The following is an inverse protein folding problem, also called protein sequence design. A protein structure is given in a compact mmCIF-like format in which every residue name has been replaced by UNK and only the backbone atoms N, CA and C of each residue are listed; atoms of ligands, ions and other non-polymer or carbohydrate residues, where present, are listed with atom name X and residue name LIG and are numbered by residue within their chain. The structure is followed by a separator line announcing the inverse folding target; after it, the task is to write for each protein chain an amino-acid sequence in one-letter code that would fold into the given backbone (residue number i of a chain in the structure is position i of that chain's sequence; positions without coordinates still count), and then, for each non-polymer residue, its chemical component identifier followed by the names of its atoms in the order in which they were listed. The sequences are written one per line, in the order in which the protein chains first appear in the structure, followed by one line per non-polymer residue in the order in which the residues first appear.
data_IF_467784828659
#
_entry.id   IF_467784828659
#
_cell.length_a   1.000
_cell.length_b   1.000
_cell.length_c   1.000
_cell.angle_alpha   90.00
_cell.angle_beta   90.00
_cell.angle_gamma   90.00
#
_symmetry.space_group_name_H-M   'P 1'
#
loop_
_entity.id
_entity.type
_entity.pdbx_description
1 polymer ?
#
# COMPACT_ATOMS: atom_id res chain seq x y z
N UNK A 1 10.94 47.22 13.83
CA UNK A 1 9.88 46.35 13.64
C UNK A 1 8.76 47.42 14.14
N UNK A 2 7.92 46.41 12.77
CA UNK A 2 6.13 47.46 12.78
C UNK A 2 5.65 46.78 13.08
N UNK A 3 4.66 47.15 14.04
CA UNK A 3 3.81 45.97 14.72
C UNK A 3 2.17 47.08 14.27
N UNK A 4 1.88 46.46 13.36
CA UNK A 4 0.57 47.05 12.70
C UNK A 4 -0.64 46.52 13.62
N UNK A 5 -0.95 47.38 14.37
CA UNK A 5 -2.35 47.75 14.96
C UNK A 5 -3.62 47.29 14.37
N UNK A 6 -4.68 45.89 14.77
CA UNK A 6 -5.71 45.87 13.42
C UNK A 6 -7.19 46.20 14.68
N UNK A 7 -7.79 46.94 14.23
CA UNK A 7 -9.15 47.19 14.89
C UNK A 7 -9.58 46.04 14.68
N UNK A 8 -10.74 46.23 15.75
CA UNK A 8 -11.90 45.05 16.28
C UNK A 8 -13.00 45.23 15.10
N UNK A 9 -12.79 45.48 13.79
CA UNK A 9 -13.16 45.51 12.44
C UNK A 9 -12.72 45.31 11.24
N UNK A 10 -11.32 45.02 11.58
CA UNK A 10 -10.33 44.07 10.23
C UNK A 10 -10.81 43.09 9.89
N UNK A 11 -11.34 42.69 8.65
CA UNK A 11 -11.24 40.96 8.01
C UNK A 11 -10.33 40.16 8.51
N UNK A 12 -9.75 39.09 9.16
CA UNK A 12 -9.07 38.83 9.74
C UNK A 12 -8.55 37.80 8.63
N UNK A 13 -7.23 37.51 8.03
CA UNK A 13 -6.81 36.85 7.45
C UNK A 13 -6.89 35.56 8.29
N UNK A 14 -7.87 34.41 7.62
CA UNK A 14 -7.50 32.94 7.83
C UNK A 14 -6.48 32.61 8.56
N UNK A 15 -5.81 32.06 9.23
CA UNK A 15 -4.41 31.56 9.55
C UNK A 15 -3.95 30.98 8.85
N UNK A 16 -2.86 30.55 7.90
CA UNK A 16 -2.17 29.99 7.38
C UNK A 16 -2.32 28.26 7.71
N UNK A 17 -3.55 27.31 7.12
CA UNK A 17 -3.57 26.15 7.42
C UNK A 17 -1.92 25.28 6.65
N UNK A 18 -1.40 24.87 7.85
CA UNK A 18 0.03 24.50 6.68
C UNK A 18 -0.13 23.24 5.95
N UNK A 19 -0.57 24.01 4.48
CA UNK A 19 -0.88 22.99 3.69
C UNK A 19 -0.44 23.72 2.32
N UNK A 20 -0.24 23.29 1.33
CA UNK A 20 0.19 23.96 -0.07
C UNK A 20 -0.54 24.57 -0.76
N UNK A 21 -0.60 25.77 -0.99
CA UNK A 21 -1.59 26.23 -1.48
C UNK A 21 -2.16 25.77 -3.27
N UNK A 22 -2.96 24.92 -3.14
CA UNK A 22 -3.46 24.19 -4.52
C UNK A 22 -4.18 22.83 -4.65
N UNK A 23 -3.72 22.31 -3.49
CA UNK A 23 -4.00 20.68 -3.32
C UNK A 23 -4.98 20.60 -2.21
N UNK A 24 -5.86 20.31 -2.85
CA UNK A 24 -7.45 19.74 -1.87
C UNK A 24 -6.60 18.92 -0.79
N UNK A 25 -6.71 18.91 0.25
CA UNK A 25 -6.35 17.82 1.86
C UNK A 25 -6.59 16.30 0.78
N UNK A 26 -6.82 15.97 0.12
CA UNK A 26 -7.95 14.46 -0.51
C UNK A 26 -6.71 14.15 -1.24
N UNK A 27 -6.00 14.57 -2.04
CA UNK A 27 -4.88 14.50 -2.64
C UNK A 27 -3.53 14.42 -1.93
N UNK A 28 -3.29 14.45 -0.94
CA UNK A 28 -1.98 14.22 -0.52
C UNK A 28 -1.98 12.22 -0.68
N UNK A 29 -0.75 11.41 -0.83
CA UNK A 29 -0.51 10.25 -1.05
C UNK A 29 -0.95 10.20 0.55
N UNK A 30 -1.68 8.94 0.65
CA UNK A 30 -1.76 8.63 2.04
C UNK A 30 -0.88 7.83 3.02
N UNK A 31 -0.81 8.66 4.08
CA UNK A 31 0.83 8.54 4.67
C UNK A 31 1.26 7.04 4.78
N UNK A 32 2.19 6.55 4.22
CA UNK A 32 2.35 4.67 4.42
C UNK A 32 2.24 4.20 5.76
N UNK A 33 1.40 3.31 6.04
CA UNK A 33 0.71 2.89 7.34
C UNK A 33 2.29 2.55 8.24
N UNK A 34 2.06 3.04 9.25
CA UNK A 34 2.62 2.85 10.41
C UNK A 34 2.74 1.74 11.05
N UNK A 35 3.56 0.79 11.35
CA UNK A 35 3.02 -0.07 12.85
C UNK A 35 3.44 0.54 14.15
N UNK A 36 2.81 0.72 14.86
CA UNK A 36 2.58 0.72 16.35
C UNK A 36 4.01 0.90 16.77
N UNK A 37 4.50 -0.29 16.62
CA UNK A 37 6.25 -0.55 17.20
C UNK A 37 7.48 -0.05 16.22
N UNK A 38 6.92 0.80 15.03
CA UNK A 38 8.12 0.99 14.26
C UNK A 38 9.30 2.01 14.94
N UNK A 39 9.06 2.40 16.09
CA UNK A 39 10.45 3.09 16.90
C UNK A 39 11.44 1.98 17.96
N UNK A 40 10.59 0.97 17.43
CA UNK A 40 11.36 -0.24 19.10
C UNK A 40 12.42 -0.37 17.90
N UNK A 41 12.69 -1.37 16.99
CA UNK A 41 13.92 -1.90 16.40
C UNK A 41 15.70 -0.45 16.85
N UNK A 42 15.00 1.30 16.44
CA UNK A 42 16.08 1.72 16.89
C UNK A 42 16.91 1.55 18.09
N UNK A 43 16.03 1.22 18.92
CA UNK A 43 16.43 1.21 20.54
C UNK A 43 17.33 -0.32 20.78
N UNK A 44 16.68 -1.13 20.09
CA UNK A 44 17.27 -2.68 19.75
C UNK A 44 18.91 -2.25 18.97
N UNK A 45 18.94 -1.16 18.17
CA UNK A 45 20.34 -1.21 17.51
C UNK A 45 21.25 -0.41 18.48
N UNK A 46 20.67 0.91 18.96
CA UNK A 46 20.80 1.53 20.03
C UNK A 46 21.41 0.42 21.43
N UNK A 47 20.86 -0.14 21.78
CA UNK A 47 21.57 -1.24 22.85
C UNK A 47 22.30 -1.73 22.77
N UNK A 48 22.80 -2.05 21.10
CA UNK A 48 24.16 -2.96 20.67
C UNK A 48 25.38 -2.15 20.81
N UNK A 49 25.49 -0.41 21.01
CA UNK A 49 26.47 0.18 20.66
C UNK A 49 27.18 0.13 22.00
N UNK A 50 27.32 -0.72 23.42
CA UNK A 50 28.15 -1.13 24.06
C UNK A 50 29.30 -2.02 23.90
N UNK A 51 28.74 -2.96 22.71
CA UNK A 51 29.85 -4.03 21.67
C UNK A 51 31.09 -3.27 21.02
N UNK A 52 30.50 -1.73 20.64
CA UNK A 52 31.39 -1.30 20.16
C UNK A 52 32.93 -0.46 20.90
N UNK A 53 32.21 -0.34 22.18
CA UNK A 53 33.24 0.37 23.48
C UNK A 53 33.75 -0.88 24.02
N UNK A 54 33.49 -2.11 24.21
CA UNK A 54 34.15 -3.33 24.61
C UNK A 54 34.77 -4.15 23.34
N UNK A 55 35.14 -3.58 22.10
CA UNK A 55 35.63 -3.76 21.36
C UNK A 55 37.18 -3.74 21.44
N UNK A 56 37.47 -2.36 21.89
CA UNK A 56 39.10 -1.99 21.75
C UNK A 56 39.69 -2.85 23.19
N UNK A 57 40.87 -3.03 23.14
CA UNK A 57 41.33 -3.63 24.65
C UNK A 57 42.08 -4.67 24.69
N UNK A 58 41.26 -5.50 24.15
CA UNK A 58 41.61 -6.97 24.30
C UNK A 58 42.27 -7.96 23.27
N UNK A 59 42.85 -6.88 22.16
CA UNK A 59 43.16 -7.46 20.90
C UNK A 59 42.46 -7.70 20.20
N UNK A 60 42.82 -8.79 19.01
CA UNK A 60 42.29 -8.50 17.61
C UNK A 60 40.87 -9.60 17.58
N UNK A 61 41.23 -10.77 18.30
CA UNK A 61 39.95 -11.98 18.32
C UNK A 61 38.68 -10.87 19.25
N UNK A 62 38.72 -10.22 20.01
CA UNK A 62 38.08 -9.93 20.61
C UNK A 62 37.48 -8.74 19.89
N UNK A 63 38.18 -7.42 19.11
CA UNK A 63 37.40 -6.98 18.29
C UNK A 63 36.82 -7.55 17.06
N UNK A 64 37.18 -8.13 16.35
CA UNK A 64 36.13 -9.05 15.59
C UNK A 64 35.11 -9.76 15.91
N UNK A 65 35.62 -10.36 17.05
CA UNK A 65 33.83 -10.63 17.70
C UNK A 65 32.90 -9.73 17.87
N UNK A 66 33.77 -8.68 18.91
CA UNK A 66 32.63 -7.41 19.31
C UNK A 66 31.90 -6.68 17.87
N UNK A 67 32.41 -6.78 17.15
CA UNK A 67 31.91 -5.63 15.51
C UNK A 67 31.21 -7.09 15.06
N UNK A 68 31.72 -8.22 15.15
CA UNK A 68 30.55 -9.28 14.39
C UNK A 68 29.01 -9.49 15.21
N UNK A 69 29.32 -9.43 16.45
CA UNK A 69 28.17 -9.45 17.52
C UNK A 69 27.49 -7.87 17.30
N UNK A 70 28.15 -6.80 16.90
CA UNK A 70 27.03 -5.57 16.63
C UNK A 70 26.82 -5.38 15.64
N UNK A 71 27.25 -5.68 14.69
CA UNK A 71 26.84 -6.01 12.92
C UNK A 71 25.64 -6.87 13.01
N UNK A 72 25.73 -8.10 13.73
CA UNK A 72 24.37 -9.38 13.80
C UNK A 72 22.98 -8.49 14.33
N UNK A 73 23.77 -7.86 15.48
CA UNK A 73 22.50 -7.32 16.26
C UNK A 73 21.89 -5.76 15.62
N UNK A 74 22.45 -5.46 14.65
CA UNK A 74 21.99 -4.25 13.65
C UNK A 74 21.40 -5.29 12.41
N UNK A 75 21.94 -5.91 12.42
CA UNK A 75 21.03 -7.26 11.52
C UNK A 75 19.64 -7.40 11.63
N UNK A 76 19.39 -8.22 13.32
CA UNK A 76 18.32 -7.82 13.51
C UNK A 76 17.33 -7.02 13.52
N UNK A 77 18.18 -5.56 13.98
CA UNK A 77 17.35 -4.79 13.78
C UNK A 77 16.51 -4.12 12.85
N UNK A 78 17.20 -3.90 11.51
CA UNK A 78 16.98 -4.03 10.47
C UNK A 78 15.57 -4.87 9.52
N UNK A 79 16.04 -6.03 10.15
CA UNK A 79 15.00 -7.37 9.94
C UNK A 79 13.56 -6.85 10.25
N UNK A 80 13.64 -6.84 12.04
CA UNK A 80 12.44 -6.47 12.66
C UNK A 80 11.85 -4.65 12.10
N UNK A 81 12.80 -3.82 11.46
CA UNK A 81 12.09 -3.12 10.87
C UNK A 81 11.24 -3.18 9.99
N UNK A 82 11.89 -3.82 8.79
CA UNK A 82 11.04 -4.64 8.00
C UNK A 82 10.24 -5.45 7.55
N UNK A 83 10.04 -6.13 8.94
CA UNK A 83 8.80 -7.12 9.33
C UNK A 83 7.85 -6.04 9.57
N UNK A 84 8.09 -4.72 10.51
CA UNK A 84 7.19 -4.34 11.04
C UNK A 84 6.46 -3.68 10.06
N UNK A 85 7.12 -3.30 8.73
CA UNK A 85 6.78 -2.04 7.77
C UNK A 85 5.94 -3.26 7.06
N UNK A 86 6.30 -4.54 6.86
CA UNK A 86 5.55 -5.22 5.97
C UNK A 86 4.36 -5.84 6.69
N UNK A 87 4.06 -5.52 7.86
CA UNK A 87 3.09 -6.07 8.59
C UNK A 87 1.97 -5.05 8.87
N UNK A 88 2.41 -3.87 8.68
CA UNK A 88 1.52 -2.13 8.41
C UNK A 88 0.80 -2.45 7.43
N UNK A 89 1.71 -2.32 6.58
CA UNK A 89 1.23 -2.31 4.94
C UNK A 89 -0.25 -3.68 4.69
N UNK A 90 0.62 -5.12 5.58
CA UNK A 90 -0.89 -6.05 5.31
C UNK A 90 -1.56 -5.55 6.28
N UNK A 91 -1.80 -4.77 7.62
CA UNK A 91 -3.12 -4.83 8.38
C UNK A 91 -3.67 -3.52 7.67
N UNK A 92 -3.16 -2.50 6.95
CA UNK A 92 -3.93 -1.41 6.40
C UNK A 92 -4.45 -1.81 4.92
N UNK A 93 -4.36 -3.31 4.63
CA UNK A 93 -5.41 -3.73 3.39
C UNK A 93 -6.52 -4.43 3.93
N UNK A 94 -7.56 -4.25 3.19
CA UNK A 94 -8.86 -5.24 3.39
C UNK A 94 -8.36 -6.72 2.92
N UNK A 95 -7.63 -6.99 2.13
CA UNK A 95 -7.24 -8.06 1.24
C UNK A 95 -5.95 -7.96 1.17
N UNK A 96 -5.08 -9.16 1.84
CA UNK A 96 -3.63 -8.95 1.70
C UNK A 96 -3.21 -10.32 1.88
N UNK A 97 -2.07 -10.89 0.91
CA UNK A 97 -1.19 -12.38 1.02
C UNK A 97 -0.63 -11.86 2.20
N UNK A 98 -0.09 -13.44 2.39
CA UNK A 98 1.08 -13.37 3.76
C UNK A 98 2.48 -13.05 3.16
N UNK A 99 3.46 -12.53 3.87
CA UNK A 99 4.94 -12.04 3.78
C UNK A 99 5.23 -13.18 3.62
N UNK A 100 6.04 -13.31 1.98
CA UNK A 100 6.82 -14.39 1.45
C UNK A 100 7.96 -14.85 2.88
N UNK A 101 8.42 -14.11 3.43
CA UNK A 101 9.45 -14.17 4.56
C UNK A 101 9.30 -13.72 5.86
N UNK A 102 8.98 -14.36 6.99
CA UNK A 102 8.49 -14.03 8.35
C UNK A 102 10.05 -13.43 8.88
N UNK A 103 10.01 -12.18 8.53
CA UNK A 103 11.33 -11.15 8.38
C UNK A 103 11.24 -10.96 10.43
N UNK A 104 10.51 -11.02 11.07
CA UNK A 104 10.50 -11.07 12.59
C UNK A 104 10.60 -12.03 12.96
N UNK A 105 10.81 -13.36 12.36
CA UNK A 105 11.08 -14.55 13.16
C UNK A 105 12.32 -14.62 13.07
N UNK A 106 12.99 -14.65 11.89
CA UNK A 106 14.55 -14.44 11.84
C UNK A 106 14.97 -13.11 12.43
N UNK A 107 14.63 -12.07 12.29
CA UNK A 107 15.38 -11.26 13.50
C UNK A 107 15.59 -11.35 14.62
N UNK A 108 14.43 -12.04 15.10
CA UNK A 108 14.38 -12.89 16.82
C UNK A 108 15.70 -14.35 16.55
N UNK A 109 15.62 -14.83 15.64
CA UNK A 109 16.69 -15.58 15.89
C UNK A 109 18.09 -15.17 15.55
N UNK A 110 18.41 -14.10 14.52
CA UNK A 110 19.70 -13.01 14.34
C UNK A 110 19.75 -12.78 15.53
N UNK A 111 19.60 -11.95 16.34
CA UNK A 111 19.08 -11.27 17.77
C UNK A 111 19.86 -12.59 18.81
N UNK A 112 19.57 -13.62 19.09
CA UNK A 112 19.65 -14.51 19.55
C UNK A 112 21.13 -14.78 19.49
N UNK A 113 21.30 -15.52 18.22
CA UNK A 113 22.96 -15.38 17.47
C UNK A 113 24.25 -13.83 17.88
N UNK A 114 23.23 -12.87 17.53
CA UNK A 114 24.07 -11.64 17.96
C UNK A 114 24.46 -11.29 19.63
N UNK A 115 23.26 -11.99 20.81
CA UNK A 115 23.69 -11.84 22.22
C UNK A 115 24.52 -12.75 22.58
N UNK A 116 24.42 -14.36 21.81
CA UNK A 116 25.56 -15.74 22.12
C UNK A 116 26.53 -14.59 21.76
N UNK A 117 26.76 -14.57 20.84
CA UNK A 117 28.25 -14.23 20.11
C UNK A 117 28.90 -13.07 21.10
N UNK A 118 28.06 -12.47 21.55
CA UNK A 118 28.14 -10.79 23.07
C UNK A 118 28.79 -11.50 24.01
N UNK A 119 27.96 -12.44 24.61
CA UNK A 119 28.23 -13.30 25.99
C UNK A 119 29.33 -13.85 26.27
N UNK A 120 30.32 -12.89 26.68
CA UNK A 120 31.74 -13.14 27.11
C UNK A 120 31.79 -13.51 28.36
N UNK A 121 31.29 -14.54 29.11
CA UNK A 121 31.50 -14.87 30.66
C UNK A 121 32.16 -16.02 30.60
N UNK A 122 33.74 -16.62 30.97
CA UNK A 122 34.16 -17.67 30.81
C UNK A 122 33.60 -19.48 31.33
N UNK A 123 32.44 -18.58 32.38
CA UNK A 123 31.71 -19.68 33.91
C UNK A 123 30.45 -19.66 32.30
N UNK A 124 30.45 -19.47 31.76
CA UNK A 124 29.20 -19.58 30.46
C UNK A 124 29.51 -20.90 29.55
N UNK A 125 30.62 -20.87 28.97
CA UNK A 125 30.71 -21.57 28.15
C UNK A 125 29.79 -21.58 27.07
N UNK A 126 29.94 -23.10 26.40
CA UNK A 126 29.20 -23.27 25.43
C UNK A 126 27.20 -23.32 25.55
N UNK A 127 27.38 -23.55 26.33
CA UNK A 127 25.82 -24.26 26.82
C UNK A 127 25.11 -22.81 27.19
N UNK A 128 26.36 -22.09 27.99
CA UNK A 128 25.35 -20.55 28.38
C UNK A 128 25.25 -19.48 27.26
N UNK A 129 26.18 -19.11 26.43
CA UNK A 129 26.01 -18.78 24.98
C UNK A 129 24.85 -19.28 24.36
N UNK A 130 24.51 -20.60 24.56
CA UNK A 130 23.28 -21.02 24.06
C UNK A 130 21.72 -21.01 24.56
N UNK A 131 22.02 -20.56 26.32
CA UNK A 131 20.61 -20.04 26.89
C UNK A 131 20.81 -18.63 27.02
N UNK A 132 21.92 -17.45 26.40
CA UNK A 132 21.76 -16.43 25.63
C UNK A 132 21.03 -16.57 24.78
N UNK A 133 21.41 -17.18 23.49
CA UNK A 133 20.70 -17.20 22.40
C UNK A 133 18.93 -17.37 22.02
N UNK A 134 18.50 -18.58 22.72
CA UNK A 134 17.32 -18.55 23.37
C UNK A 134 16.51 -17.89 24.40
N UNK A 135 17.12 -17.42 24.76
CA UNK A 135 16.83 -16.05 26.05
C UNK A 135 16.76 -14.77 24.68
N UNK A 136 17.35 -14.34 23.79
CA UNK A 136 17.29 -13.57 22.66
C UNK A 136 16.36 -13.37 21.75
N UNK A 137 16.13 -15.07 21.52
CA UNK A 137 15.25 -15.13 20.40
C UNK A 137 13.53 -14.68 21.06
N UNK A 138 13.37 -15.53 22.27
CA UNK A 138 12.32 -15.45 23.10
C UNK A 138 11.92 -13.94 23.05
N UNK A 139 12.93 -13.31 23.85
CA UNK A 139 12.54 -11.75 23.59
C UNK A 139 12.64 -10.97 22.49
N UNK A 140 12.79 -11.85 21.80
CA UNK A 140 12.91 -11.00 20.17
C UNK A 140 11.11 -10.84 19.24
N UNK A 141 11.04 -12.79 19.49
CA UNK A 141 9.52 -12.66 19.60
C UNK A 141 8.17 -11.84 20.50
N UNK A 142 8.77 -12.09 21.98
CA UNK A 142 7.62 -11.11 23.14
C UNK A 142 7.65 -9.69 22.31
N UNK A 143 9.24 -9.38 22.00
CA UNK A 143 9.06 -7.58 22.11
C UNK A 143 8.19 -7.26 19.98
N UNK A 144 8.55 -8.14 19.95
CA UNK A 144 7.91 -7.24 18.05
C UNK A 144 6.75 -8.42 17.58
N UNK A 145 6.88 -9.70 18.28
CA UNK A 145 5.41 -10.73 17.52
C UNK A 145 6.20 -11.42 16.50
N UNK A 146 4.95 -12.11 16.26
CA UNK A 146 5.46 -13.26 14.77
C UNK A 146 4.52 -12.49 13.67
N UNK A 147 5.55 -12.39 12.48
CA UNK A 147 4.82 -12.20 11.46
C UNK A 147 3.69 -12.56 10.74
N UNK A 148 2.75 -11.94 10.41
CA UNK A 148 1.26 -12.59 9.97
C UNK A 148 1.34 -13.81 8.88
N UNK A 149 1.02 -15.30 9.44
CA UNK A 149 1.13 -16.62 8.68
C UNK A 149 0.36 -16.82 7.72
N UNK A 150 -0.96 -15.57 7.91
CA UNK A 150 -2.38 -15.77 6.88
C UNK A 150 -2.68 -14.98 6.22
N UNK A 151 -3.46 -15.71 5.10
CA UNK A 151 -3.89 -14.46 4.07
C UNK A 151 -5.11 -13.68 4.66
N UNK A 152 -5.36 -12.46 4.09
CA UNK A 152 -6.29 -11.53 4.91
C UNK A 152 -7.37 -11.48 3.72
N UNK A 153 -8.35 -12.02 4.71
CA UNK A 153 -9.92 -11.46 3.52
C UNK A 153 -10.15 -12.06 2.24
N UNK A 154 -9.10 -13.27 1.79
CA UNK A 154 -9.57 -13.94 1.04
C UNK A 154 -10.35 -15.51 1.29
N UNK A 155 -11.21 -15.51 2.36
CA UNK A 155 -11.92 -16.36 2.63
C UNK A 155 -13.40 -16.82 1.72
N UNK A 156 -13.17 -17.49 1.09
CA UNK A 156 -14.37 -17.46 -0.15
C UNK A 156 -14.52 -16.81 -1.42
N UNK A 157 -12.96 -16.58 -2.23
CA UNK A 157 -12.54 -15.87 -3.19
C UNK A 157 -11.81 -16.84 -3.82
N UNK A 158 -12.15 -17.76 -4.88
CA UNK A 158 -11.50 -18.37 -6.11
C UNK A 158 -10.14 -17.94 -6.68
N UNK A 159 -8.91 -18.21 -5.96
CA UNK A 159 -7.58 -17.84 -6.48
C UNK A 159 -7.51 -17.30 -7.64
N UNK A 160 -7.68 -18.23 -8.42
CA UNK A 160 -8.03 -17.72 -10.19
C UNK A 160 -8.79 -17.14 -10.47
N UNK A 161 -9.97 -16.32 -9.73
CA UNK A 161 -10.28 -15.02 -9.98
C UNK A 161 -9.53 -13.86 -9.64
N UNK A 162 -9.28 -13.94 -8.70
CA UNK A 162 -8.06 -13.10 -8.43
C UNK A 162 -6.86 -12.93 -9.41
N UNK A 163 -6.06 -13.97 -10.00
CA UNK A 163 -5.42 -13.95 -10.53
C UNK A 163 -5.73 -13.68 -12.23
N UNK A 164 -7.09 -13.85 -12.48
CA UNK A 164 -7.56 -13.20 -13.58
C UNK A 164 -7.75 -11.52 -13.76
N UNK A 165 -8.40 -11.58 -12.49
CA UNK A 165 -8.75 -9.59 -12.74
C UNK A 165 -7.27 -8.96 -12.23
N UNK A 166 -6.94 -9.36 -11.63
CA UNK A 166 -5.21 -8.59 -12.00
C UNK A 166 -4.24 -8.62 -13.14
N UNK A 167 -4.30 -9.78 -13.82
CA UNK A 167 -3.95 -9.51 -15.37
C UNK A 167 -4.79 -8.80 -16.52
N UNK A 168 -6.37 -8.99 -16.26
CA UNK A 168 -7.10 -8.19 -16.69
C UNK A 168 -6.58 -6.25 -16.24
N UNK A 169 -6.63 -6.23 -15.13
CA UNK A 169 -5.85 -4.73 -14.45
C UNK A 169 -4.89 -4.21 -15.21
N UNK A 170 -3.76 -5.44 -14.98
CA UNK A 170 -2.53 -5.07 -15.90
C UNK A 170 -2.71 -4.60 -17.19
N UNK A 171 -3.36 -5.36 -18.07
CA UNK A 171 -3.95 -4.98 -19.06
C UNK A 171 -4.47 -3.67 -19.42
N UNK A 172 -5.19 -3.21 -18.70
CA UNK A 172 -5.87 -2.35 -18.78
C UNK A 172 -5.13 -0.85 -18.75
N UNK A 173 -4.44 -1.00 -17.60
CA UNK A 173 -2.91 0.11 -17.09
C UNK A 173 -2.13 0.45 -18.65
N UNK A 174 -1.53 -0.37 -18.71
CA UNK A 174 -0.90 -0.85 -20.11
C UNK A 174 -1.52 0.40 -21.48
N UNK A 175 -2.83 -0.19 -21.28
CA UNK A 175 -3.15 0.67 -22.64
C UNK A 175 -3.48 2.04 -22.31
N UNK A 176 -3.88 2.61 -20.94
CA UNK A 176 -4.18 3.80 -20.36
C UNK A 176 -2.44 4.45 -20.49
N UNK A 177 -1.96 4.11 -20.30
CA UNK A 177 -0.01 4.46 -19.93
C UNK A 177 0.25 5.15 -21.21
N UNK A 178 0.10 4.11 -22.52
CA UNK A 178 0.05 4.21 -23.70
C UNK A 178 -0.81 5.34 -24.05
N UNK A 179 -1.53 5.04 -23.74
CA UNK A 179 -2.68 6.66 -24.37
C UNK A 179 -2.51 8.00 -23.83
N UNK A 180 -1.93 8.12 -22.28
CA UNK A 180 -0.95 9.01 -22.24
C UNK A 180 -0.10 9.72 -22.45
N UNK A 181 1.09 8.63 -22.42
CA UNK A 181 2.43 8.71 -23.04
C UNK A 181 1.89 9.12 -24.73
N UNK A 182 0.76 8.99 -25.25
CA UNK A 182 0.90 9.72 -26.53
C UNK A 182 0.13 11.23 -26.65
N UNK A 183 -0.57 10.92 -25.81
CA UNK A 183 -1.44 12.46 -25.70
C UNK A 183 -0.29 13.16 -25.02
N UNK A 184 0.93 13.06 -24.68
CA UNK A 184 2.09 13.80 -23.49
C UNK A 184 2.95 14.70 -24.71
N UNK A 185 2.80 13.60 -25.90
CA UNK A 185 3.43 14.25 -26.94
C UNK A 185 3.42 15.56 -27.37
N UNK A 186 2.24 15.83 -27.16
CA UNK A 186 1.27 17.17 -28.51
C UNK A 186 1.86 18.31 -27.54
N UNK A 187 2.07 18.37 -26.71
CA UNK A 187 2.30 19.43 -25.40
C UNK A 187 1.27 20.42 -25.40
N UNK A 188 -0.30 19.72 -25.38
CA UNK A 188 -1.57 20.76 -24.99
C UNK A 188 -1.82 20.47 -23.48
N UNK A 189 -1.53 21.31 -22.97
CA UNK A 189 -2.17 21.25 -21.31
C UNK A 189 -3.46 20.96 -20.88
N UNK A 190 -4.51 21.50 -21.88
CA UNK A 190 -6.01 21.22 -21.72
C UNK A 190 -6.14 20.19 -22.09
N UNK A 191 -5.48 19.33 -23.04
CA UNK A 191 -5.51 17.93 -23.63
C UNK A 191 -5.20 17.17 -22.59
N UNK A 192 -3.95 17.52 -22.00
CA UNK A 192 -3.36 16.33 -21.08
C UNK A 192 -4.36 16.43 -19.84
N UNK A 193 -4.74 17.44 -19.06
CA UNK A 193 -5.51 17.29 -18.13
C UNK A 193 -7.07 16.60 -18.71
N UNK A 194 -7.38 16.51 -19.71
CA UNK A 194 -8.49 15.86 -20.08
C UNK A 194 -8.86 14.32 -20.15
N UNK A 195 -7.11 14.18 -20.79
CA UNK A 195 -7.23 12.73 -20.34
C UNK A 195 -6.44 12.44 -19.31
N UNK A 196 -5.86 13.05 -18.37
CA UNK A 196 -5.70 12.70 -16.91
C UNK A 196 -7.23 12.30 -16.02
N UNK A 197 -8.08 12.99 -16.88
CA UNK A 197 -9.30 13.12 -15.82
C UNK A 197 -10.03 11.75 -16.40
N UNK A 198 -10.14 11.28 -17.58
CA UNK A 198 -10.29 9.78 -18.11
C UNK A 198 -9.35 8.80 -17.83
N UNK A 199 -8.44 8.97 -17.20
CA UNK A 199 -7.21 8.12 -16.97
C UNK A 199 -7.80 8.08 -14.96
N UNK A 200 -8.34 8.81 -14.54
CA UNK A 200 -8.90 9.16 -12.86
C UNK A 200 -10.31 7.83 -12.93
N UNK A 201 -11.08 8.02 -13.66
CA UNK A 201 -12.18 7.43 -14.05
C UNK A 201 -12.55 6.04 -14.51
N UNK A 202 -11.21 5.64 -15.49
CA UNK A 202 -10.60 4.44 -15.43
C UNK A 202 -10.09 3.71 -14.33
N UNK A 203 -9.30 4.27 -13.56
CA UNK A 203 -8.57 3.33 -12.42
C UNK A 203 -9.27 3.45 -11.12
N UNK A 204 -10.63 4.58 -10.93
CA UNK A 204 -11.79 4.26 -10.17
C UNK A 204 -12.63 3.42 -10.59
N UNK A 205 -12.36 2.25 -12.27
CA UNK A 205 -13.55 1.34 -12.21
C UNK A 205 -12.68 -0.03 -11.93
N UNK A 206 -11.17 0.15 -11.98
CA UNK A 206 -10.19 -1.10 -11.59
C UNK A 206 -10.17 -1.17 -10.15
N UNK A 207 -10.50 -0.08 -9.20
CA UNK A 207 -10.69 -0.62 -8.10
C UNK A 207 -11.90 -1.07 -7.30
N UNK A 208 -12.46 -1.15 -8.17
CA UNK A 208 -14.56 -1.72 -7.90
C UNK A 208 -14.20 -2.97 -8.20
N UNK A 209 -13.91 -3.55 -9.39
CA UNK A 209 -13.17 -4.80 -9.76
C UNK A 209 -12.54 -5.20 -9.41
N UNK A 210 -11.22 -4.83 -8.79
CA UNK A 210 -10.33 -5.93 -7.30
C UNK A 210 -10.71 -5.58 -6.04
N UNK A 211 -12.11 -5.02 -5.65
CA UNK A 211 -12.40 -4.78 -4.62
C UNK A 211 -13.57 -5.80 -4.80
N UNK A 212 -14.67 -6.17 -6.17
CA UNK A 212 -15.50 -7.61 -6.04
C UNK A 212 -15.13 -7.73 -7.45
N UNK A 213 -14.08 -9.25 -6.99
CA UNK A 213 -14.09 -9.89 -8.60
C UNK A 213 -14.89 -10.61 -9.46
N UNK A 214 -16.14 -10.96 -8.69
CA UNK A 214 -17.40 -11.51 -9.32
C UNK A 214 -18.05 -10.57 -10.52
N UNK A 215 -17.67 -9.43 -10.40
CA UNK A 215 -18.03 -8.52 -11.49
C UNK A 215 -17.33 -8.16 -12.60
N UNK A 216 -16.23 -9.05 -13.01
CA UNK A 216 -15.00 -9.11 -14.05
C UNK A 216 -15.83 -9.29 -15.29
N UNK A 217 -16.61 -9.88 -15.34
CA UNK A 217 -17.30 -10.48 -16.36
C UNK A 217 -18.15 -9.19 -17.59
N UNK A 218 -18.35 -8.55 -16.83
CA UNK A 218 -19.44 -7.34 -16.66
C UNK A 218 -18.71 -6.06 -16.90
N UNK A 219 -17.31 -5.58 -16.23
CA UNK A 219 -15.95 -4.77 -16.83
C UNK A 219 -15.48 -5.05 -17.50
N UNK A 220 -14.89 -6.12 -18.08
CA UNK A 220 -13.96 -6.88 -18.69
C UNK A 220 -13.46 -5.95 -20.06
N UNK A 221 -14.46 -6.01 -20.72
CA UNK A 221 -15.08 -4.80 -22.22
C UNK A 221 -14.06 -3.94 -22.01
N UNK A 222 -14.37 -2.75 -20.63
CA UNK A 222 -14.20 -1.64 -20.61
C UNK A 222 -12.54 -1.63 -20.41
N UNK A 223 -11.96 -2.69 -20.03
CA UNK A 223 -10.30 -2.51 -19.49
C UNK A 223 -9.81 -3.07 -20.45
N UNK A 224 -10.20 -3.87 -21.52
CA UNK A 224 -9.29 -4.28 -22.33
C UNK A 224 -9.94 -3.36 -24.03
N UNK A 225 -11.26 -4.07 -24.91
CA UNK A 225 -11.61 -3.42 -25.28
C UNK A 225 -11.64 -1.93 -25.99
N UNK A 226 -12.18 -1.00 -24.81
CA UNK A 226 -12.76 0.89 -24.50
C UNK A 226 -11.19 1.13 -24.93
N UNK A 227 -10.68 0.45 -23.63
CA UNK A 227 -8.99 1.06 -23.44
C UNK A 227 -7.87 0.74 -24.43
N UNK A 228 -7.92 -0.16 -25.01
CA UNK A 228 -7.19 -0.55 -26.57
C UNK A 228 -7.64 0.63 -27.81
N UNK A 229 -9.27 0.39 -28.04
CA UNK A 229 -9.50 1.79 -28.57
C UNK A 229 -9.23 2.87 -28.40
N UNK A 230 -9.24 3.28 -27.51
CA UNK A 230 -9.38 4.92 -26.85
C UNK A 230 -7.66 4.76 -26.85
N UNK A 231 -6.90 4.55 -26.56
CA UNK A 231 -5.38 4.32 -27.11
C UNK A 231 -5.10 4.11 -28.34
N UNK A 232 -5.52 3.60 -28.93
CA UNK A 232 -5.64 3.61 -30.76
C UNK A 232 -6.15 4.92 -31.52
N UNK A 233 -7.12 5.22 -31.05
CA UNK A 233 -7.10 7.01 -31.09
C UNK A 233 -6.21 7.55 -30.81
N UNK A 234 -5.96 7.76 -29.34
CA UNK A 234 -4.78 8.90 -29.50
C UNK A 234 -3.59 8.73 -29.68
N UNK A 235 -2.96 7.93 -29.97
CA UNK A 235 -1.87 7.90 -30.90
C UNK A 235 -2.05 8.06 -32.19
N UNK A 236 -3.79 7.61 -33.08
CA UNK A 236 -3.65 8.57 -34.15
C UNK A 236 -4.36 9.74 -34.73
N UNK A 237 -4.81 10.35 -33.44
CA UNK A 237 -4.80 11.66 -33.25
C UNK A 237 -3.78 12.69 -33.00
N UNK A 238 -2.80 12.43 -32.44
CA UNK A 238 -1.03 12.61 -32.02
C UNK A 238 -0.38 12.59 -33.45
N UNK A 239 -0.33 11.48 -34.01
CA UNK A 239 0.39 11.51 -35.44
C UNK A 239 -0.29 13.06 -36.20
N UNK A 240 -1.73 12.81 -36.33
CA UNK A 240 -2.55 13.59 -37.23
C UNK A 240 -2.19 14.99 -37.08
N UNK A 241 -2.78 15.15 -35.24
CA UNK A 241 -1.87 16.67 -34.85
C UNK A 241 -0.57 17.02 -35.16
N UNK A 242 0.62 16.46 -35.05
CA UNK A 242 1.60 16.34 -35.21
C UNK A 242 1.83 17.38 -36.60
N UNK A 243 1.16 16.69 -37.75
CA UNK A 243 1.21 16.61 -39.06
C UNK A 243 0.43 17.97 -39.60
N UNK A 244 -0.71 18.04 -39.41
CA UNK A 244 -1.75 19.25 -39.62
C UNK A 244 -2.31 20.23 -38.66
N UNK A 245 -2.26 20.11 -36.98
CA UNK A 245 -2.68 20.87 -36.74
C UNK A 245 -4.32 20.85 -36.41
N UNK A 246 -4.80 19.67 -37.18
CA UNK A 246 -6.29 19.63 -37.71
C UNK A 246 -7.08 19.66 -35.94
N UNK A 247 -8.22 20.80 -36.04
CA UNK A 247 -9.15 21.12 -35.03
C UNK A 247 -10.01 20.43 -34.63
N UNK A 248 -10.67 19.97 -35.77
CA UNK A 248 -11.93 18.79 -36.08
C UNK A 248 -11.45 17.69 -35.31
N UNK A 249 -10.40 17.16 -35.57
CA UNK A 249 -9.66 15.44 -34.77
C UNK A 249 -9.72 15.87 -33.37
N UNK A 250 -9.41 17.24 -32.86
CA UNK A 250 -8.99 17.63 -31.78
C UNK A 250 -10.47 17.41 -30.95
N UNK A 251 -11.39 18.11 -31.55
CA UNK A 251 -12.81 18.02 -31.03
C UNK A 251 -13.77 16.94 -30.85
N UNK A 252 -13.35 16.11 -32.19
CA UNK A 252 -13.78 14.60 -32.33
C UNK A 252 -13.39 13.83 -31.11
N UNK A 253 -11.71 13.74 -30.75
CA UNK A 253 -10.85 12.87 -30.02
C UNK A 253 -11.64 13.56 -28.26
N UNK A 254 -11.81 14.79 -28.23
CA UNK A 254 -12.04 15.71 -26.60
C UNK A 254 -13.92 15.14 -26.55
N UNK A 255 -14.44 14.82 -27.23
CA UNK A 255 -15.73 14.29 -27.49
C UNK A 255 -16.22 12.72 -26.66
N UNK A 256 -14.76 11.78 -27.89
CA UNK A 256 -14.87 10.47 -27.61
C UNK A 256 -14.27 10.66 -25.53
N UNK A 257 -13.43 11.13 -25.21
CA UNK A 257 -13.15 11.37 -23.70
C UNK A 257 -14.04 11.62 -23.15
N UNK A 258 -14.99 12.02 -23.50
CA UNK A 258 -16.38 12.62 -22.70
C UNK A 258 -17.27 11.47 -22.52
N UNK A 259 -17.19 11.32 -23.93
CA UNK A 259 -18.21 9.73 -23.97
C UNK A 259 -17.45 8.53 -22.81
N UNK A 260 -16.39 8.45 -23.37
CA UNK A 260 -15.66 7.24 -22.53
C UNK A 260 -15.55 7.35 -20.95
N UNK A 261 -15.12 9.00 -20.18
CA UNK A 261 -15.35 9.11 -19.12
C UNK A 261 -16.80 8.71 -18.52
N UNK A 262 -17.70 9.02 -19.08
CA UNK A 262 -19.10 8.62 -18.36
C UNK A 262 -19.36 7.74 -18.64
N UNK A 263 -19.42 6.82 -19.59
CA UNK A 263 -19.73 5.41 -19.69
C UNK A 263 -19.04 4.47 -18.75
N UNK A 264 -17.45 4.93 -17.87
CA UNK A 264 -16.56 4.01 -17.27
C UNK A 264 -17.07 4.22 -16.18
N UNK A 265 -17.61 5.29 -15.55
CA UNK A 265 -18.48 6.27 -14.57
C UNK A 265 -19.53 5.58 -13.85
N UNK A 266 -20.87 5.46 -15.14
CA UNK A 266 -21.60 5.00 -15.20
C UNK A 266 -21.23 3.56 -14.63
N UNK A 267 -20.50 2.74 -14.91
CA UNK A 267 -20.22 1.54 -15.12
C UNK A 267 -19.79 1.06 -13.91
N UNK A 268 -19.13 1.88 -13.30
CA UNK A 268 -18.15 1.99 -11.86
C UNK A 268 -19.31 2.19 -10.73
N UNK A 269 -20.09 3.40 -11.20
CA UNK A 269 -21.46 3.54 -10.30
C UNK A 269 -22.55 1.45 -10.21
N UNK A 270 -22.46 1.21 -11.31
CA UNK A 270 -23.45 0.42 -11.21
C UNK A 270 -22.32 -0.56 -10.47
N UNK A 271 -21.81 -1.64 -10.38
CA UNK A 271 -20.82 -2.18 -10.25
C UNK A 271 -20.91 -1.99 -8.26
N UNK A 272 -20.75 -0.54 -7.97
CA UNK A 272 -21.58 -0.21 -6.63
C UNK A 272 -22.64 -0.63 -5.82
N UNK A 273 -23.46 -0.98 -7.16
CA UNK A 273 -24.57 -0.51 -6.58
C UNK A 273 -25.32 -2.42 -6.85
N UNK A 274 -24.68 -3.43 -7.61
CA UNK A 274 -25.34 -4.26 -7.50
C UNK A 274 -25.03 -4.97 -6.08
N UNK A 275 -23.14 -4.48 -5.95
CA UNK A 275 -22.55 -5.02 -4.64
C UNK A 275 -23.40 -4.93 -3.25
N UNK A 276 -24.35 -3.47 -3.22
CA UNK A 276 -25.28 -3.00 -2.35
C UNK A 276 -26.26 -4.52 -1.96
N UNK A 277 -27.21 -4.17 -3.16
CA UNK A 277 -28.28 -5.45 -3.83
C UNK A 277 -28.21 -6.66 -3.02
N UNK A 278 -26.82 -7.37 -3.48
CA UNK A 278 -26.18 -8.86 -2.85
C UNK A 278 -26.22 -8.69 -1.63
N UNK A 279 -25.75 -8.06 -0.77
CA UNK A 279 -25.26 -7.75 0.81
C UNK A 279 -26.94 -7.58 1.47
N UNK A 280 -28.47 -6.42 0.37
CA UNK A 280 -29.36 -6.32 1.39
C UNK A 280 -29.83 -8.18 1.13
N UNK A 281 -29.74 -8.74 -0.09
CA UNK A 281 -30.40 -10.01 0.05
C UNK A 281 -30.15 -11.16 1.03
N UNK A 282 -28.72 -10.91 0.81
CA UNK A 282 -28.12 -11.77 1.77
C UNK A 282 -28.03 -11.84 3.68
N UNK A 283 -28.59 -10.28 3.45
CA UNK A 283 -29.30 -10.09 5.20
C UNK A 283 -30.65 -10.03 5.40
N UNK A 284 -31.15 -10.29 4.20
CA UNK A 284 -33.02 -10.95 4.67
C UNK A 284 -32.85 -12.58 4.20
N UNK A 285 -31.78 -13.06 3.68
CA UNK A 285 -31.78 -14.44 3.76
C UNK A 285 -31.44 -15.29 4.97
N UNK A 286 -30.55 -14.24 6.11
CA UNK A 286 -29.87 -14.81 7.08
C UNK A 286 -30.82 -14.17 8.35
N UNK A 287 -31.81 -13.45 7.86
CA UNK A 287 -32.84 -13.03 9.12
C UNK A 287 -34.06 -13.97 8.26
N UNK A 288 -33.92 -14.33 7.49
CA UNK A 288 -35.59 -15.34 7.09
C UNK A 288 -34.34 -16.89 8.01
N UNK A 289 -33.36 -16.96 8.05
CA UNK A 289 -32.61 -18.38 8.81
C UNK A 289 -33.05 -18.57 9.64
N UNK A 290 -32.42 -17.10 10.58
CA UNK A 290 -32.55 -16.53 11.98
C UNK A 290 -33.99 -16.95 12.56
N UNK A 291 -35.10 -16.42 11.62
CA UNK A 291 -36.43 -16.78 12.44
C UNK A 291 -37.23 -18.20 11.79
N UNK A 292 -36.35 -18.84 11.28
CA UNK A 292 -37.22 -20.44 10.97
C UNK A 292 -36.21 -21.43 12.47
N UNK A 293 -34.87 -20.39 13.09
CA UNK A 293 -34.24 -21.88 13.56
C UNK A 293 -34.39 -20.41 15.15
N UNK A 294 -35.58 -19.66 15.71
CA UNK A 294 -35.96 -19.39 16.17
C UNK A 294 -35.34 -18.73 17.15
N UNK A 295 -33.76 -18.08 17.22
CA UNK A 295 -32.85 -16.97 17.20
C UNK A 295 -33.23 -15.87 17.16
N UNK A 296 -34.04 -14.93 18.00
CA UNK A 296 -34.11 -14.12 18.75
C UNK A 296 -32.83 -12.87 19.27
N UNK A 297 -32.28 -12.02 18.34
CA UNK A 297 -31.64 -11.24 19.19
C UNK A 297 -31.62 -10.21 20.47
N UNK A 298 -31.08 -10.51 21.02
CA UNK A 298 -31.26 -10.47 22.37
C UNK A 298 -31.84 -8.62 22.72
N UNK A 299 -32.77 -7.93 22.65
CA UNK A 299 -32.80 -6.63 22.79
C UNK A 299 -31.98 -5.85 23.90
N UNK A 300 -31.36 -5.25 23.52
CA UNK A 300 -30.62 -4.36 24.40
C UNK A 300 -30.77 -2.71 24.08
#
# INVERSE_FOLDING_TARGET
MAQRFGGKYSPQPMAPEKGFPGVAPDRLPDPAPRHRLAGRPVWLAAAAFPFLFNAFGDGPVALARNLGAFAVVGLAAFLFREGLKAEATWEARKTARRPAVPRKALGAVTLGVGLALGAQAPDLGLIGAGVVAAVGVALGLIAFGLDPMRDKGMEGIDPFQQDRVAKVVAEGEKHLEALRDAIARIDDARLTARTEAFAASARGLFRAVEEDPGDLTAARRYMTVYLQGARDAGVKFADLWASSRDGQARTEFESLLDDLEANFTARTKALLESGREGLDIEIEVLRDRLARDGVTAPRS
#
